data_IF_476637183675
#
_entry.id   IF_476637183675
#
_cell.length_a   1.000
_cell.length_b   1.000
_cell.length_c   1.000
_cell.angle_alpha   90.00
_cell.angle_beta   90.00
_cell.angle_gamma   90.00
#
_symmetry.space_group_name_H-M   'P 1'
#
loop_
_entity.id
_entity.type
_entity.pdbx_description
1 polymer ?
#
# COMPACT_ATOMS: atom_id res chain seq x y z
N UNK A 1 31.83 1.71 32.89
CA UNK A 1 30.83 0.41 33.55
C UNK A 1 30.90 -0.31 32.08
N UNK A 2 30.69 -1.81 32.67
CA UNK A 2 30.85 -2.36 31.18
C UNK A 2 29.32 -2.77 31.13
N UNK A 3 28.79 -2.37 29.46
CA UNK A 3 27.98 -3.14 29.02
C UNK A 3 28.07 -4.43 28.55
N UNK A 4 27.03 -5.12 29.38
CA UNK A 4 26.90 -6.75 29.24
C UNK A 4 26.36 -7.06 27.92
N UNK A 5 25.59 -6.05 27.38
CA UNK A 5 24.33 -6.30 26.40
C UNK A 5 25.45 -6.54 25.03
N UNK A 6 27.06 -5.85 25.10
CA UNK A 6 27.84 -6.03 23.46
C UNK A 6 28.37 -7.43 24.13
N UNK A 7 28.08 -8.20 24.88
CA UNK A 7 28.74 -9.43 24.96
C UNK A 7 27.47 -10.55 24.24
N UNK A 8 26.32 -9.96 23.77
CA UNK A 8 25.58 -11.40 23.31
C UNK A 8 25.37 -10.75 21.76
N UNK A 9 25.36 -12.20 20.95
CA UNK A 9 25.54 -12.25 20.22
C UNK A 9 24.06 -11.60 19.03
N UNK A 10 24.02 -10.78 18.06
CA UNK A 10 23.24 -10.50 17.78
C UNK A 10 22.32 -11.39 16.73
N UNK A 11 20.93 -11.68 17.51
CA UNK A 11 20.35 -12.24 16.10
C UNK A 11 19.63 -12.00 14.68
N UNK A 12 20.55 -12.71 14.06
CA UNK A 12 20.27 -12.18 12.59
C UNK A 12 18.77 -12.35 12.24
N UNK A 13 17.91 -11.86 12.23
CA UNK A 13 16.21 -12.09 11.87
C UNK A 13 16.38 -12.79 10.24
N UNK A 14 15.98 -13.37 10.02
CA UNK A 14 16.23 -13.90 8.65
C UNK A 14 14.21 -13.56 8.48
N UNK A 15 14.28 -12.50 6.72
CA UNK A 15 12.91 -12.39 6.73
C UNK A 15 12.17 -13.33 5.94
N UNK A 16 11.37 -14.09 6.75
CA UNK A 16 10.64 -15.19 5.67
C UNK A 16 9.22 -14.79 4.86
N UNK A 17 9.17 -13.50 4.76
CA UNK A 17 7.98 -12.74 4.23
C UNK A 17 8.51 -13.16 2.43
N UNK A 18 7.43 -13.35 1.70
CA UNK A 18 7.70 -13.28 0.28
C UNK A 18 6.85 -12.23 -0.04
N UNK A 19 8.10 -11.87 -1.48
CA UNK A 19 7.67 -10.83 -2.08
C UNK A 19 5.92 -10.78 -2.89
N UNK A 20 5.10 -9.70 -3.01
CA UNK A 20 4.36 -9.75 -3.99
C UNK A 20 4.33 -9.43 -5.28
N UNK A 21 4.31 -10.43 -6.33
CA UNK A 21 4.57 -10.33 -7.36
C UNK A 21 2.80 -9.80 -8.15
N UNK A 22 3.28 -8.99 -9.25
CA UNK A 22 2.23 -8.17 -9.65
C UNK A 22 0.78 -9.73 -10.23
N UNK A 23 1.55 -10.81 -10.73
CA UNK A 23 0.49 -11.86 -10.74
C UNK A 23 -0.42 -12.38 -9.81
N UNK A 24 0.46 -12.63 -8.54
CA UNK A 24 -0.55 -12.73 -6.87
C UNK A 24 -0.99 -11.48 -7.03
N UNK A 25 -0.35 -10.27 -7.09
CA UNK A 25 -1.67 -8.93 -6.99
C UNK A 25 -2.84 -8.86 -7.49
N UNK A 26 -2.64 -9.80 -8.71
CA UNK A 26 -3.95 -9.75 -9.53
C UNK A 26 -5.21 -10.57 -8.58
N UNK A 27 -4.53 -11.47 -8.88
CA UNK A 27 -5.00 -13.01 -8.58
C UNK A 27 -5.97 -12.07 -7.05
N UNK A 28 -5.35 -11.73 -6.05
CA UNK A 28 -5.82 -10.95 -4.71
C UNK A 28 -6.89 -10.10 -5.03
N UNK A 29 -6.64 -9.54 -6.04
CA UNK A 29 -7.11 -7.96 -6.21
C UNK A 29 -8.58 -8.51 -6.97
N UNK A 30 -8.65 -9.88 -7.49
CA UNK A 30 -9.64 -9.92 -8.21
C UNK A 30 -10.59 -10.90 -7.04
N UNK A 31 -10.22 -11.91 -6.16
CA UNK A 31 -10.40 -12.32 -4.85
C UNK A 31 -11.63 -11.30 -4.21
N UNK A 32 -10.37 -9.69 -3.89
CA UNK A 32 -11.00 -8.78 -3.10
C UNK A 32 -12.74 -8.31 -4.07
N UNK A 33 -13.13 -8.58 -5.09
CA UNK A 33 -13.89 -7.79 -6.10
C UNK A 33 -15.34 -8.16 -4.80
N UNK A 34 -15.50 -9.03 -4.59
CA UNK A 34 -16.92 -9.61 -3.55
C UNK A 34 -16.98 -8.90 -1.60
N UNK A 35 -15.47 -7.64 -2.03
CA UNK A 35 -15.22 -7.41 -0.60
C UNK A 35 -16.20 -6.12 0.15
N UNK A 36 -15.28 -5.27 0.56
CA UNK A 36 -16.01 -3.64 0.82
C UNK A 36 -15.09 -3.14 -0.26
N UNK A 37 -16.04 -2.30 -0.93
CA UNK A 37 -15.56 -1.79 -2.06
C UNK A 37 -13.91 -0.98 -1.31
N UNK A 38 -13.91 -0.68 -0.38
CA UNK A 38 -12.30 0.01 0.06
C UNK A 38 -11.51 -0.92 0.01
N UNK A 39 -11.77 -1.98 -0.09
CA UNK A 39 -10.32 -3.37 -0.32
C UNK A 39 -9.41 -2.96 -1.52
N UNK A 40 -10.38 -3.59 -2.39
CA UNK A 40 -10.03 -2.98 -3.70
C UNK A 40 -8.89 -1.84 -3.88
N UNK A 41 -10.08 -0.52 -3.46
CA UNK A 41 -9.59 0.67 -4.10
C UNK A 41 -8.22 0.88 -2.76
N UNK A 42 -8.53 0.37 -1.77
CA UNK A 42 -6.80 1.09 -1.17
C UNK A 42 -5.75 0.04 -1.98
N UNK A 43 -5.82 -1.44 -2.41
CA UNK A 43 -4.60 -1.72 -2.85
C UNK A 43 -4.25 -0.71 -3.99
N UNK A 44 -5.32 -0.67 -5.34
CA UNK A 44 -5.03 0.14 -6.07
C UNK A 44 -4.30 1.79 -5.64
N UNK A 45 -4.57 2.26 -4.46
CA UNK A 45 -4.10 3.32 -4.01
C UNK A 45 -2.69 3.29 -3.60
N UNK A 46 -2.58 1.98 -3.03
CA UNK A 46 -1.18 1.66 -2.64
C UNK A 46 -0.12 1.48 -3.20
N UNK A 47 -0.54 0.65 -4.84
CA UNK A 47 0.01 0.53 -6.14
C UNK A 47 0.70 1.92 -6.60
N UNK A 48 -0.39 3.10 -6.83
CA UNK A 48 -0.43 3.62 -7.94
C UNK A 48 0.75 5.41 -7.23
N UNK A 49 -0.19 4.94 -5.82
CA UNK A 49 0.63 6.24 -4.77
C UNK A 49 2.32 5.51 -4.24
N UNK A 50 2.58 4.71 -4.32
CA UNK A 50 3.74 4.04 -3.35
C UNK A 50 3.61 4.31 -1.79
N UNK A 51 2.33 4.85 -1.44
CA UNK A 51 2.46 4.96 -0.13
C UNK A 51 2.31 3.82 0.93
N UNK A 52 2.67 4.18 2.45
CA UNK A 52 2.14 3.27 3.28
C UNK A 52 0.86 3.51 3.77
N UNK A 53 0.37 2.47 4.41
CA UNK A 53 -1.03 1.79 4.73
C UNK A 53 -1.47 2.52 5.43
N UNK A 54 -0.63 3.29 6.91
CA UNK A 54 -1.15 4.32 7.76
C UNK A 54 -1.17 5.83 6.94
N UNK A 55 -0.46 5.96 5.53
CA UNK A 55 -1.02 7.26 4.99
C UNK A 55 -2.06 7.19 4.15
N UNK A 56 -2.30 6.26 3.25
CA UNK A 56 -3.32 5.77 2.77
C UNK A 56 -4.80 6.20 3.26
N UNK A 57 -4.56 5.71 4.62
CA UNK A 57 -5.95 5.64 5.61
C UNK A 57 -6.24 6.93 5.60
N UNK A 58 -5.41 7.80 6.07
CA UNK A 58 -5.33 9.15 6.02
C UNK A 58 -5.85 10.11 5.52
N UNK A 59 -5.92 9.72 3.51
CA UNK A 59 -6.15 10.68 2.51
C UNK A 59 -7.46 11.00 2.84
N UNK A 60 -7.76 12.52 2.61
CA UNK A 60 -8.90 12.76 2.39
C UNK A 60 -9.21 13.52 0.68
N UNK A 61 -10.50 13.71 0.20
CA UNK A 61 -10.77 13.92 -0.79
C UNK A 61 -10.31 15.74 -1.41
N UNK A 62 -10.01 16.09 0.39
CA UNK A 62 -9.97 17.41 0.27
C UNK A 62 -7.95 18.25 -0.34
N UNK A 63 -7.70 16.50 0.24
CA UNK A 63 -5.96 17.03 -0.15
C UNK A 63 -5.57 16.77 -1.44
N UNK A 64 -6.62 16.72 -2.16
CA UNK A 64 -6.81 16.89 -3.82
C UNK A 64 -6.95 18.33 -4.49
N UNK A 65 -5.54 18.88 -5.56
CA UNK A 65 -5.81 20.30 -5.01
C UNK A 65 -4.60 20.85 -6.35
N UNK A 66 -4.85 21.24 -7.21
CA UNK A 66 -3.77 21.87 -8.41
C UNK A 66 -3.28 20.60 -8.85
N UNK A 67 -4.14 19.51 -9.54
CA UNK A 67 -3.91 18.26 -10.51
C UNK A 67 -2.81 17.53 -9.77
N UNK A 68 -2.98 17.73 -8.08
CA UNK A 68 -2.10 17.03 -6.92
C UNK A 68 -3.04 16.38 -6.03
N UNK A 69 -2.28 14.98 -5.32
CA UNK A 69 -2.80 14.56 -4.13
C UNK A 69 -1.82 14.93 -3.54
N UNK A 70 -1.84 15.44 -2.12
CA UNK A 70 -0.98 16.18 -1.37
C UNK A 70 -0.96 14.82 -0.17
N UNK A 71 0.57 14.64 0.18
CA UNK A 71 0.39 13.20 1.35
C UNK A 71 1.24 14.17 2.30
N UNK A 72 1.39 14.02 3.28
CA UNK A 72 2.08 14.16 4.81
C UNK A 72 2.51 12.68 5.41
N UNK A 73 3.56 12.35 4.58
CA UNK A 73 4.24 10.92 5.24
C UNK A 73 3.91 10.88 7.05
N UNK A 74 3.48 9.99 7.76
CA UNK A 74 2.92 10.06 9.25
C UNK A 74 4.50 9.52 9.73
N UNK A 75 4.70 8.71 9.31
CA UNK A 75 6.62 7.99 9.59
C UNK A 75 7.90 8.59 9.44
N UNK A 76 8.22 9.92 8.76
CA UNK A 76 9.10 10.99 8.23
C UNK A 76 8.58 11.79 8.18
N UNK A 77 7.14 12.49 8.48
CA UNK A 77 6.97 14.09 8.07
C UNK A 77 7.14 14.56 5.89
N UNK A 78 7.72 13.72 5.68
CA UNK A 78 7.96 14.61 4.40
C UNK A 78 6.72 14.41 3.19
N UNK A 79 6.61 15.31 2.82
CA UNK A 79 5.53 15.84 2.45
C UNK A 79 5.99 15.94 0.76
N UNK A 80 4.72 15.15 -0.14
CA UNK A 80 4.72 14.95 -1.23
C UNK A 80 3.72 15.30 -1.99
N UNK A 81 3.55 15.87 -3.50
CA UNK A 81 2.91 16.10 -4.01
C UNK A 81 2.50 15.22 -5.72
N UNK A 82 1.10 14.47 -5.38
CA UNK A 82 1.43 12.83 -6.66
C UNK A 82 0.73 13.60 -7.35
N UNK A 83 1.23 13.76 -8.60
CA UNK A 83 0.52 14.31 -9.76
C UNK A 83 -0.87 13.29 -10.07
N UNK A 84 -2.15 13.96 -10.28
CA UNK A 84 -3.11 13.34 -10.71
C UNK A 84 -2.86 12.18 -12.00
N UNK A 85 -2.24 12.58 -12.67
CA UNK A 85 -1.30 12.09 -14.09
C UNK A 85 -0.86 10.68 -14.10
N UNK A 86 -0.39 10.68 -12.69
CA UNK A 86 0.52 9.46 -12.66
C UNK A 86 -0.61 7.99 -13.38
N UNK A 87 0.64 7.56 -13.89
CA UNK A 87 -0.16 6.26 -14.63
C UNK A 87 0.88 5.00 -13.82
N UNK A 88 -0.37 3.81 -14.00
CA UNK A 88 0.61 2.58 -13.84
C UNK A 88 -0.03 1.89 -14.60
N UNK A 89 1.53 1.87 -16.14
CA UNK A 89 1.40 1.56 -17.32
C UNK A 89 0.90 -0.19 -17.38
N UNK A 90 1.02 -1.08 -16.67
CA UNK A 90 0.83 -2.21 -15.66
C UNK A 90 -0.86 -2.44 -16.04
N UNK A 91 -1.64 -1.67 -14.83
CA UNK A 91 -2.53 -1.80 -14.62
C UNK A 91 -3.61 -0.66 -15.73
N UNK A 92 -3.21 -0.31 -16.41
CA UNK A 92 -3.48 0.81 -17.25
C UNK A 92 -4.79 1.99 -16.35
N UNK A 93 -3.85 1.92 -15.49
CA UNK A 93 -4.65 2.89 -14.31
C UNK A 93 -3.96 4.50 -14.46
N UNK A 94 -4.90 5.58 -13.98
CA UNK A 94 -4.40 6.62 -13.04
C UNK A 94 -4.43 7.26 -11.52
N UNK A 95 -3.99 7.51 -10.90
CA UNK A 95 -4.41 8.03 -9.74
C UNK A 95 -5.73 8.99 -9.50
N UNK A 96 -5.78 10.09 -10.68
CA UNK A 96 -6.97 10.64 -11.27
C UNK A 96 -8.34 9.39 -11.19
N UNK A 97 -8.55 8.27 -12.05
CA UNK A 97 -9.46 7.35 -12.20
C UNK A 97 -9.62 6.42 -10.96
N UNK A 98 -8.21 6.26 -9.99
CA UNK A 98 -8.54 5.64 -8.68
C UNK A 98 -8.99 6.40 -7.96
N UNK A 99 -8.82 7.90 -7.61
CA UNK A 99 -9.62 8.74 -6.56
C UNK A 99 -10.93 8.87 -7.19
N UNK A 100 -11.14 8.57 -8.13
CA UNK A 100 -12.64 9.15 -9.08
C UNK A 100 -13.50 7.46 -8.18
N UNK A 101 -12.70 6.63 -9.05
CA UNK A 101 -13.23 5.11 -8.02
C UNK A 101 -13.73 5.20 -6.48
N UNK A 102 -12.93 5.78 -5.68
CA UNK A 102 -13.03 6.23 -4.29
C UNK A 102 -14.18 6.88 -4.05
N UNK A 103 -14.73 7.47 -4.69
CA UNK A 103 -15.97 8.46 -4.41
C UNK A 103 -17.17 7.55 -5.21
N UNK A 104 -17.90 7.26 -4.24
CA UNK A 104 -19.36 6.92 -4.21
C UNK A 104 -20.69 7.44 -3.62
N UNK A 105 -22.03 7.07 -3.51
CA UNK A 105 -22.88 7.43 -2.94
C UNK A 105 -22.81 7.98 -1.34
N UNK A 106 -21.97 7.79 -0.77
CA UNK A 106 -21.65 7.65 0.54
C UNK A 106 -20.59 9.25 0.37
N UNK A 107 -21.78 10.46 1.24
CA UNK A 107 -20.73 11.43 1.63
C UNK A 107 -19.57 11.22 2.72
N UNK A 108 -17.97 11.39 2.42
CA UNK A 108 -16.83 11.30 3.43
C UNK A 108 -15.62 11.90 3.37
N UNK A 109 -15.38 12.45 3.76
CA UNK A 109 -14.31 13.38 3.64
C UNK A 109 -12.74 12.43 3.35
N UNK A 110 -13.09 10.71 3.98
CA UNK A 110 -12.02 10.38 3.17
C UNK A 110 -12.22 9.21 1.91
N UNK A 111 -10.67 9.29 1.29
CA UNK A 111 -10.87 9.00 0.20
C UNK A 111 -10.79 6.93 0.47
N UNK A 112 -10.82 6.39 1.85
CA UNK A 112 -10.99 4.76 1.81
C UNK A 112 -11.54 5.02 3.50
N UNK A 113 -12.93 4.81 2.83
CA UNK A 113 -14.49 5.01 3.87
C UNK A 113 -15.30 4.09 3.81
N UNK A 114 -16.01 3.65 4.90
CA UNK A 114 -17.09 2.62 4.88
C UNK A 114 -18.60 2.99 4.28
N UNK A 115 -18.89 1.89 3.19
CA UNK A 115 -19.61 2.35 2.81
C UNK A 115 -21.21 1.59 3.09
N UNK A 116 -21.22 0.67 4.33
CA UNK A 116 -22.28 0.71 5.14
C UNK A 116 -21.88 0.71 6.38
N UNK A 117 -22.95 1.00 6.80
CA UNK A 117 -23.07 0.62 8.64
C UNK A 117 -22.55 -0.59 9.22
N UNK A 118 -21.41 -0.71 10.24
CA UNK A 118 -21.85 -2.46 10.72
C UNK A 118 -21.51 -1.97 12.14
N UNK A 119 -22.09 -2.41 12.94
CA UNK A 119 -21.76 -2.11 15.01
C UNK A 119 -21.81 -1.20 15.12
N UNK A 120 -20.36 -0.76 15.23
CA UNK A 120 -20.34 0.68 15.96
C UNK A 120 -19.51 1.58 14.74
N UNK A 121 -19.49 0.85 13.18
CA UNK A 121 -19.16 1.74 12.71
C UNK A 121 -20.01 2.22 11.69
N UNK A 122 -20.40 3.52 11.46
CA UNK A 122 -20.95 4.31 10.19
C UNK A 122 -20.41 4.24 8.77
N UNK A 123 -21.46 4.27 8.51
CA UNK A 123 -21.38 4.28 6.58
C UNK A 123 -20.59 6.09 6.60
N UNK A 124 -19.51 6.42 5.88
CA UNK A 124 -18.97 7.39 5.88
C UNK A 124 -17.66 7.28 6.98
N UNK A 125 -17.91 6.71 7.77
CA UNK A 125 -16.80 6.58 8.61
C UNK A 125 -15.09 6.25 7.97
N UNK A 126 -14.07 6.70 8.92
CA UNK A 126 -12.55 6.29 8.39
C UNK A 126 -12.48 4.87 8.28
N UNK A 127 -11.65 4.32 6.83
CA UNK A 127 -11.05 2.76 7.35
C UNK A 127 -9.95 3.04 8.30
N UNK A 128 -9.72 2.29 9.17
CA UNK A 128 -8.26 2.20 9.75
C UNK A 128 -7.49 1.59 9.53
N UNK A 129 -6.38 1.89 9.51
CA UNK A 129 -5.09 1.25 8.92
C UNK A 129 -4.93 -0.31 9.31
N UNK A 130 -5.57 -0.71 10.05
CA UNK A 130 -5.75 -2.18 11.22
C UNK A 130 -6.30 -2.90 9.52
N UNK A 131 -7.45 -2.70 9.21
CA UNK A 131 -9.13 -2.69 8.48
C UNK A 131 -8.16 -2.98 7.28
N UNK A 132 -7.32 -2.17 6.28
CA UNK A 132 -6.59 -2.46 5.65
C UNK A 132 -5.83 -3.74 5.56
N UNK A 133 -5.44 -3.95 6.09
CA UNK A 133 -4.07 -5.32 6.89
C UNK A 133 -5.07 -6.27 6.82
N UNK A 134 -5.95 -6.45 7.72
CA UNK A 134 -6.70 -7.69 8.09
C UNK A 134 -7.68 -8.33 6.55
N UNK A 135 -7.96 -7.07 6.38
CA UNK A 135 -9.39 -6.85 4.66
C UNK A 135 -8.50 -7.65 3.62
N UNK A 136 -6.71 -7.26 3.49
CA UNK A 136 -5.92 -7.76 2.53
C UNK A 136 -5.74 -8.95 2.87
N UNK A 137 -4.96 -9.47 4.11
CA UNK A 137 -5.29 -10.77 4.32
C UNK A 137 -6.22 -12.04 4.19
N UNK A 138 -7.47 -11.45 4.37
CA UNK A 138 -8.63 -12.12 4.36
C UNK A 138 -8.57 -12.64 2.56
N UNK A 139 -8.83 -11.31 1.95
CA UNK A 139 -8.58 -11.63 0.45
C UNK A 139 -7.52 -12.70 -0.47
N UNK A 140 -5.91 -12.19 0.12
CA UNK A 140 -5.18 -13.41 -0.21
C UNK A 140 -5.80 -14.97 0.93
N UNK A 141 -6.08 -14.92 1.96
CA UNK A 141 -6.50 -16.17 2.64
C UNK A 141 -7.60 -16.78 1.27
N UNK A 142 -8.88 -15.80 0.27
CA UNK A 142 -9.45 -16.01 -0.37
C UNK A 142 -8.56 -16.69 -1.68
N UNK A 143 -7.45 -16.83 -2.04
CA UNK A 143 -6.98 -17.43 -3.29
C UNK A 143 -6.46 -18.47 -2.76
N UNK A 144 -6.25 -19.69 -3.98
CA UNK A 144 -5.59 -20.66 -3.54
C UNK A 144 -3.87 -20.17 -4.02
N UNK A 145 -3.10 -19.01 -3.45
CA UNK A 145 -1.72 -18.43 -3.93
C UNK A 145 -0.94 -19.79 -2.91
N UNK A 146 0.31 -20.61 -3.73
CA UNK A 146 1.08 -21.11 -2.92
C UNK A 146 2.51 -20.74 -2.86
N UNK A 147 3.11 -20.38 -1.87
CA UNK A 147 4.43 -19.68 -1.96
C UNK A 147 5.15 -21.05 -1.55
N UNK A 148 6.48 -20.64 -1.74
CA UNK A 148 7.57 -21.13 -0.87
C UNK A 148 7.67 -21.96 -0.10
N UNK A 149 8.04 -23.24 0.44
CA UNK A 149 8.10 -23.87 2.05
C UNK A 149 8.83 -22.83 3.01
N UNK A 150 8.75 -22.96 4.25
CA UNK A 150 9.35 -21.77 5.11
C UNK A 150 8.76 -20.50 4.87
N UNK A 151 8.70 -19.72 3.71
CA UNK A 151 8.05 -18.51 3.42
C UNK A 151 6.51 -18.32 4.15
N UNK A 152 6.14 -17.17 4.07
CA UNK A 152 5.06 -16.28 4.72
C UNK A 152 4.29 -15.94 3.92
N UNK A 153 3.06 -15.59 3.55
CA UNK A 153 2.18 -15.08 2.61
C UNK A 153 2.53 -13.25 2.30
N UNK A 154 2.67 -12.67 1.48
CA UNK A 154 2.91 -11.24 1.07
C UNK A 154 1.65 -10.50 2.27
N UNK A 155 2.02 -9.73 2.69
CA UNK A 155 1.26 -8.57 3.32
C UNK A 155 0.69 -7.18 2.48
N UNK A 156 0.23 -6.28 3.06
CA UNK A 156 -0.32 -5.20 2.17
C UNK A 156 0.91 -4.45 2.04
N UNK A 157 2.00 -4.45 3.38
CA UNK A 157 3.32 -3.97 2.93
C UNK A 157 3.77 -3.88 1.63
N UNK A 158 3.90 -5.44 1.35
CA UNK A 158 4.49 -5.37 -0.16
C UNK A 158 4.21 -4.89 -1.57
N UNK A 159 2.70 -4.35 -1.14
CA UNK A 159 2.42 -3.31 -2.87
C UNK A 159 3.01 -2.32 -2.53
N UNK A 160 3.71 -1.44 -1.53
CA UNK A 160 4.54 -0.58 -1.57
C UNK A 160 6.20 -1.03 -2.41
N UNK A 161 6.61 -1.99 -2.09
CA UNK A 161 7.63 -2.64 -3.21
C UNK A 161 6.93 -3.21 -4.27
N UNK A 162 5.84 -3.60 -4.79
CA UNK A 162 5.34 -4.02 -5.94
C UNK A 162 5.41 -2.28 -6.47
N UNK A 163 4.60 -0.98 -6.16
CA UNK A 163 4.49 -0.34 -6.77
C UNK A 163 6.08 0.38 -7.04
N UNK A 164 7.05 0.15 -6.26
CA UNK A 164 8.15 0.67 -6.45
C UNK A 164 9.00 0.38 -7.86
N UNK A 165 8.60 -1.49 -7.90
CA UNK A 165 9.49 -1.81 -9.04
C UNK A 165 8.82 -1.89 -10.26
N UNK A 166 7.44 -1.94 -10.11
CA UNK A 166 6.24 -1.26 -11.34
C UNK A 166 6.53 -0.12 -12.18
N UNK A 167 7.31 0.76 -11.28
CA UNK A 167 7.46 2.16 -11.57
C UNK A 167 8.92 2.36 -12.04
N UNK A 168 9.72 1.61 -11.32
CA UNK A 168 10.96 1.80 -11.66
C UNK A 168 11.39 0.74 -13.42
N UNK A 169 10.86 0.19 -13.63
CA UNK A 169 10.57 0.01 -15.07
C UNK A 169 9.68 0.64 -15.71
N UNK A 170 8.92 0.93 -15.41
CA UNK A 170 8.32 2.59 -16.20
C UNK A 170 9.52 4.15 -16.56
N UNK A 171 10.13 3.83 -15.61
CA UNK A 171 11.38 4.97 -16.09
C UNK A 171 10.84 5.71 -14.72
N UNK A 172 10.23 6.23 -14.20
CA UNK A 172 9.68 7.11 -13.18
C UNK A 172 10.70 6.79 -11.89
N UNK A 173 10.95 7.57 -11.24
CA UNK A 173 12.17 8.13 -10.46
C UNK A 173 11.08 7.89 -8.60
N UNK A 174 11.19 6.77 -8.63
CA UNK A 174 10.73 6.31 -7.61
C UNK A 174 11.06 6.60 -6.06
N UNK A 175 12.55 6.77 -5.94
CA UNK A 175 12.94 7.83 -4.46
C UNK A 175 12.04 8.78 -4.39
N UNK A 176 11.88 9.44 -5.13
CA UNK A 176 10.80 11.05 -4.84
C UNK A 176 9.56 10.54 -4.88
N UNK A 177 8.93 9.52 -5.45
CA UNK A 177 7.45 8.89 -5.31
C UNK A 177 7.41 8.69 -3.92
N UNK A 178 8.37 8.05 -3.44
CA UNK A 178 8.30 7.35 -1.95
C UNK A 178 8.92 7.81 -0.88
N UNK A 179 9.47 9.13 -1.12
CA UNK A 179 10.02 9.88 -0.40
C UNK A 179 11.31 9.41 0.46
N UNK A 180 11.88 8.66 -0.07
CA UNK A 180 13.12 7.67 0.65
C UNK A 180 14.34 9.16 0.47
N UNK A 181 15.11 9.33 2.11
CA UNK A 181 16.15 10.23 1.94
C UNK A 181 17.22 9.84 1.11
N UNK A 182 17.26 8.33 1.22
CA UNK A 182 18.67 7.48 0.60
C UNK A 182 18.40 6.72 -0.31
N UNK A 183 19.04 6.14 -1.87
CA UNK A 183 19.36 5.07 -2.83
C UNK A 183 19.39 3.73 -1.90
N UNK A 184 19.97 3.60 -0.70
CA UNK A 184 20.04 2.59 -0.04
C UNK A 184 18.50 2.12 0.39
N UNK A 185 17.66 2.94 0.84
CA UNK A 185 16.10 2.95 1.25
C UNK A 185 15.69 2.03 0.09
N UNK A 186 15.51 2.33 -1.33
CA UNK A 186 14.98 2.57 -2.47
C UNK A 186 15.80 0.86 -2.77
N UNK A 187 17.37 0.20 -2.60
CA UNK A 187 17.85 -1.00 -2.74
C UNK A 187 16.82 -1.78 -2.12
N UNK A 188 16.51 -1.90 -0.73
CA UNK A 188 16.42 -2.78 0.09
C UNK A 188 14.91 -3.07 -0.56
N UNK A 189 14.13 -2.62 -1.21
CA UNK A 189 13.14 -2.96 -1.92
C UNK A 189 13.25 -3.88 -3.36
N UNK A 190 14.43 -3.50 -4.09
CA UNK A 190 14.91 -3.98 -5.47
C UNK A 190 14.82 -5.60 -5.08
N UNK A 191 15.71 -6.38 -4.21
CA UNK A 191 16.03 -7.50 -3.47
C UNK A 191 14.37 -8.46 -3.69
N UNK A 192 14.49 -9.29 -4.51
CA UNK A 192 13.72 -10.40 -4.95
C UNK A 192 13.17 -10.64 -3.82
N UNK A 193 14.43 -11.35 -3.02
CA UNK A 193 14.81 -11.98 -1.79
C UNK A 193 14.23 -13.43 -1.66
N UNK A 194 15.37 -14.24 -2.74
CA UNK A 194 14.89 -15.19 -3.56
C UNK A 194 14.85 -16.06 -2.38
#
# INVERSE_FOLDING_TARGET
>A
GYNPALATRKVVARVNRSRLNFEMWQAIFEAASDMAPYVQNSMLLAIVTGQRRGDLAKMKFSDVWDGYLHVKQLKTGVKLAIPLSLRSEVMDISLAQVIKRCRDRVVSPWLLHHVTSSGKVKASDQVGENSLSVSFKLAVDSTNLSIERGKTMPTFHEQRSLSERLYEAQGINTQQLLGHSSEKMTAQYHNDRG
#
